data_IF_988001143496
#
_entry.id   IF_988001143496
#
_cell.length_a   1.000
_cell.length_b   1.000
_cell.length_c   1.000
_cell.angle_alpha   90.00
_cell.angle_beta   90.00
_cell.angle_gamma   90.00
#
_symmetry.space_group_name_H-M   'P 1'
#
loop_
_entity.id
_entity.type
_entity.pdbx_description
1 polymer ?
#
# COMPACT_ATOMS: atom_id res chain seq x y z
N UNK A 1 -10.84 1.52 17.75
CA UNK A 1 -12.16 2.09 16.93
C UNK A 1 -11.68 1.48 15.50
N UNK A 2 -12.50 0.93 15.21
CA UNK A 2 -12.21 0.35 13.59
C UNK A 2 -12.47 1.56 12.46
N UNK A 3 -11.56 1.85 11.68
CA UNK A 3 -11.91 2.51 10.79
C UNK A 3 -11.54 2.01 9.22
N UNK A 4 -13.03 1.29 9.01
CA UNK A 4 -12.59 1.32 7.34
C UNK A 4 -12.50 2.26 6.69
N UNK A 5 -11.77 2.37 5.97
CA UNK A 5 -11.48 3.51 4.42
C UNK A 5 -11.60 2.53 3.68
N UNK A 6 -12.64 2.83 2.78
CA UNK A 6 -13.17 2.72 1.36
C UNK A 6 -12.27 3.67 0.63
N UNK A 7 -11.74 3.15 -0.58
CA UNK A 7 -11.33 3.81 -1.87
C UNK A 7 -11.42 2.78 -2.49
N UNK A 8 -12.81 3.76 -3.62
CA UNK A 8 -13.32 3.17 -4.70
C UNK A 8 -12.65 3.66 -6.00
N UNK A 9 -12.01 3.19 -6.89
CA UNK A 9 -12.11 3.87 -8.55
C UNK A 9 -13.35 2.58 -8.99
N UNK A 10 -13.74 3.40 -9.58
CA UNK A 10 -15.15 2.60 -10.86
C UNK A 10 -14.73 1.31 -11.37
N UNK A 11 -15.26 0.47 -10.81
CA UNK A 11 -14.66 -1.10 -11.56
C UNK A 11 -13.69 -1.88 -11.07
N UNK A 12 -12.93 -1.13 -9.96
CA UNK A 12 -11.72 -2.41 -9.25
C UNK A 12 -11.87 -1.77 -7.90
N UNK A 13 -12.80 -2.73 -7.07
CA UNK A 13 -13.01 -2.37 -5.71
C UNK A 13 -12.01 -3.16 -5.04
N UNK A 14 -10.95 -2.22 -4.44
CA UNK A 14 -10.13 -2.42 -3.50
C UNK A 14 -10.27 -2.48 -2.03
N UNK A 15 -10.16 -3.04 -0.98
CA UNK A 15 -10.68 -2.80 0.67
C UNK A 15 -9.26 -3.24 1.20
N UNK A 16 -9.03 -2.18 1.92
CA UNK A 16 -8.04 -1.82 2.79
C UNK A 16 -8.71 -2.09 4.23
N UNK A 17 -8.18 -3.17 5.42
CA UNK A 17 -9.24 -3.34 6.40
C UNK A 17 -7.89 -3.04 7.36
N UNK A 18 -7.77 -2.07 8.48
CA UNK A 18 -7.02 -2.26 9.51
C UNK A 18 -7.88 -2.57 10.99
N UNK A 19 -7.08 -3.47 11.61
CA UNK A 19 -7.48 -3.95 12.71
C UNK A 19 -7.03 -3.40 13.77
N UNK A 20 -6.92 -2.52 15.02
CA UNK A 20 -5.97 -2.18 16.06
C UNK A 20 -6.37 -2.88 17.44
N UNK A 21 -5.28 -3.25 17.78
CA UNK A 21 -4.99 -4.45 18.70
C UNK A 21 -5.17 -3.63 20.24
N UNK A 22 -5.96 -3.92 20.86
CA UNK A 22 -6.53 -3.03 22.64
C UNK A 22 -5.19 -3.30 23.31
N UNK A 23 -4.57 -1.89 23.82
CA UNK A 23 -3.27 -1.50 24.26
C UNK A 23 -3.54 -2.43 25.58
N UNK A 24 -4.77 -2.49 26.46
CA UNK A 24 -4.91 -2.87 27.34
C UNK A 24 -4.99 -4.50 27.56
N UNK A 25 -4.05 -5.44 28.03
CA UNK A 25 -3.90 -6.73 28.15
C UNK A 25 -5.16 -7.36 28.09
N UNK A 26 -6.03 -7.19 29.29
CA UNK A 26 -7.08 -7.51 29.67
C UNK A 26 -8.02 -7.52 28.74
N UNK A 27 -8.13 -6.84 27.66
CA UNK A 27 -9.04 -6.72 26.53
C UNK A 27 -8.35 -7.60 25.12
N UNK A 28 -7.27 -8.33 25.49
CA UNK A 28 -6.18 -9.11 24.59
C UNK A 28 -7.28 -9.77 23.65
N UNK A 29 -8.12 -10.60 24.54
CA UNK A 29 -9.04 -11.79 24.50
C UNK A 29 -10.31 -11.23 23.22
N UNK A 30 -10.98 -9.99 23.57
CA UNK A 30 -11.58 -9.28 22.27
C UNK A 30 -10.72 -9.71 21.43
N UNK A 31 -9.43 -8.96 20.94
CA UNK A 31 -8.93 -8.95 19.97
C UNK A 31 -8.78 -10.12 19.15
N UNK A 32 -8.71 -10.94 19.77
CA UNK A 32 -8.62 -12.35 19.42
C UNK A 32 -9.50 -13.08 18.84
N UNK A 33 -10.96 -13.07 19.42
CA UNK A 33 -12.12 -13.64 18.96
C UNK A 33 -12.19 -12.67 17.82
N UNK A 34 -12.52 -11.51 17.66
CA UNK A 34 -12.50 -10.75 16.42
C UNK A 34 -11.42 -10.71 14.94
N UNK A 35 -10.01 -11.46 15.46
CA UNK A 35 -9.04 -11.99 14.61
C UNK A 35 -9.53 -12.74 14.22
N UNK A 36 -10.26 -14.38 14.98
CA UNK A 36 -10.56 -15.61 14.55
C UNK A 36 -12.27 -15.33 13.28
N UNK A 37 -13.17 -14.40 13.91
CA UNK A 37 -14.19 -14.07 13.63
C UNK A 37 -13.47 -13.41 11.79
N UNK A 38 -12.77 -12.53 11.81
CA UNK A 38 -12.06 -12.55 10.57
C UNK A 38 -11.48 -12.91 9.86
N UNK A 39 -10.71 -14.24 10.30
CA UNK A 39 -10.83 -15.58 9.48
C UNK A 39 -11.64 -16.37 8.62
N UNK A 40 -12.34 -16.73 9.29
CA UNK A 40 -13.99 -17.60 9.34
C UNK A 40 -14.61 -16.65 8.02
N UNK A 41 -14.67 -15.06 8.57
CA UNK A 41 -14.86 -14.55 7.02
C UNK A 41 -14.54 -14.88 5.70
N UNK A 42 -13.08 -14.72 6.19
CA UNK A 42 -12.13 -14.17 4.97
C UNK A 42 -12.68 -15.65 3.69
N UNK A 43 -12.35 -16.91 4.55
CA UNK A 43 -12.19 -18.26 4.83
C UNK A 43 -14.15 -18.04 3.85
N UNK A 44 -15.09 -17.90 4.16
CA UNK A 44 -16.46 -17.73 3.84
C UNK A 44 -16.40 -17.23 2.60
N UNK A 45 -15.84 -15.86 2.52
CA UNK A 45 -15.49 -14.69 1.11
C UNK A 45 -14.76 -15.52 -0.03
N UNK A 46 -14.25 -16.79 0.18
CA UNK A 46 -13.17 -17.25 -0.86
C UNK A 46 -11.77 -16.41 -0.62
N UNK A 47 -11.46 -15.99 0.16
CA UNK A 47 -10.56 -14.93 0.08
C UNK A 47 -8.89 -15.61 0.81
N UNK A 48 -7.62 -15.79 0.07
CA UNK A 48 -6.98 -16.67 0.57
C UNK A 48 -5.88 -15.45 0.06
N UNK A 49 -4.82 -15.90 1.61
CA UNK A 49 -3.73 -14.76 1.14
C UNK A 49 -2.83 -14.94 0.64
N UNK A 50 -2.52 -14.07 -0.04
CA UNK A 50 -1.57 -13.47 -0.96
C UNK A 50 0.15 -13.88 -0.87
N UNK A 51 0.70 -14.64 -1.73
CA UNK A 51 2.39 -14.79 -1.53
C UNK A 51 3.00 -14.14 -1.72
N UNK A 52 4.42 -13.62 -1.04
CA UNK A 52 4.98 -12.75 -1.00
C UNK A 52 6.56 -12.54 -1.19
N UNK A 53 7.07 -11.89 -1.63
CA UNK A 53 8.43 -11.93 -1.93
C UNK A 53 9.05 -10.76 -0.51
N UNK A 54 10.51 -11.59 -0.14
CA UNK A 54 10.72 -9.93 0.88
C UNK A 54 10.92 -10.61 1.91
N UNK A 55 10.95 -9.87 3.32
CA UNK A 55 11.42 -10.12 4.36
C UNK A 55 9.67 -10.43 4.93
N UNK A 56 9.53 -11.33 5.99
CA UNK A 56 8.42 -11.60 6.86
C UNK A 56 7.63 -10.27 7.65
N UNK A 57 8.83 -10.23 7.95
CA UNK A 57 8.18 -9.53 9.32
C UNK A 57 7.97 -7.69 8.88
N UNK A 58 6.67 -7.06 9.21
CA UNK A 58 6.49 -6.02 8.01
C UNK A 58 6.16 -5.08 9.29
N UNK A 59 6.64 -4.77 10.39
CA UNK A 59 6.64 -4.04 11.62
C UNK A 59 7.65 -3.68 12.55
N UNK A 60 8.14 -3.07 13.18
CA UNK A 60 8.83 -3.60 14.25
C UNK A 60 8.98 -2.27 15.90
N UNK A 61 8.63 -2.38 16.73
CA UNK A 61 9.05 -1.63 17.39
C UNK A 61 9.81 -0.04 17.95
N UNK A 62 10.38 -0.07 16.98
CA UNK A 62 11.88 0.59 16.86
C UNK A 62 12.72 0.39 18.10
N UNK A 63 13.02 -0.18 18.62
CA UNK A 63 13.98 -0.53 19.58
C UNK A 63 14.65 -1.37 19.34
N UNK A 64 16.26 -1.16 20.17
CA UNK A 64 17.57 -2.28 19.63
C UNK A 64 17.81 -3.27 20.39
N UNK A 65 18.59 -4.18 19.05
CA UNK A 65 18.44 -5.19 19.89
C UNK A 65 17.88 -6.30 20.61
N UNK A 66 18.32 -6.74 22.05
CA UNK A 66 16.73 -7.69 21.96
C UNK A 66 15.70 -7.42 22.39
N UNK A 67 15.42 -5.54 22.80
CA UNK A 67 14.48 -5.16 22.86
C UNK A 67 13.55 -4.99 21.54
N UNK A 68 14.32 -5.05 21.04
CA UNK A 68 13.40 -5.07 19.60
C UNK A 68 12.63 -6.29 19.06
N UNK A 69 11.23 -5.86 19.05
CA UNK A 69 10.02 -6.49 18.63
C UNK A 69 9.52 -6.64 17.07
N UNK A 70 9.57 -7.45 16.58
CA UNK A 70 8.90 -7.51 15.05
C UNK A 70 7.91 -8.52 14.47
N UNK A 71 6.84 -7.51 13.92
CA UNK A 71 5.66 -8.60 13.74
C UNK A 71 6.00 -8.59 12.19
N UNK A 72 4.70 -9.68 11.80
CA UNK A 72 3.99 -9.63 10.49
C UNK A 72 2.61 -9.08 10.77
N UNK A 73 2.50 -7.77 10.65
CA UNK A 73 0.57 -7.05 10.33
C UNK A 73 0.41 -6.79 9.22
N UNK A 74 0.91 -6.40 7.99
CA UNK A 74 0.55 -6.46 6.53
C UNK A 74 0.70 -7.52 6.04
N UNK A 75 -0.99 -7.87 4.97
CA UNK A 75 -1.12 -8.88 4.72
C UNK A 75 -2.34 -8.94 3.59
N UNK A 76 -1.70 -8.95 2.44
CA UNK A 76 -2.97 -9.23 1.18
C UNK A 76 -3.60 -10.20 1.18
N UNK A 77 -5.31 -10.23 1.11
CA UNK A 77 -5.85 -11.62 0.85
C UNK A 77 -6.69 -10.99 -0.82
N UNK A 78 -6.81 -12.28 -1.49
CA UNK A 78 -7.79 -11.99 -2.77
C UNK A 78 -8.64 -13.42 -3.26
N UNK A 79 -9.53 -13.24 -3.70
CA UNK A 79 -10.31 -14.38 -4.06
C UNK A 79 -9.96 -15.08 -5.55
N UNK A 80 -10.59 -15.85 -5.83
CA UNK A 80 -9.73 -16.62 -7.27
C UNK A 80 -10.22 -15.51 -8.29
N UNK A 81 -11.19 -15.07 -8.62
CA UNK A 81 -11.45 -13.84 -9.53
C UNK A 81 -10.90 -12.73 -10.03
N UNK A 82 -9.74 -12.49 -8.65
CA UNK A 82 -9.18 -11.50 -8.42
C UNK A 82 -7.92 -12.35 -9.50
N UNK A 83 -7.41 -13.49 -8.56
CA UNK A 83 -5.92 -13.71 -9.25
C UNK A 83 -5.84 -14.33 -10.44
N UNK A 84 -7.38 -14.64 -11.21
CA UNK A 84 -7.87 -14.95 -12.58
C UNK A 84 -7.17 -13.65 -13.50
N UNK A 85 -7.66 -12.45 -13.13
CA UNK A 85 -7.40 -10.92 -12.75
C UNK A 85 -6.03 -10.59 -13.69
N UNK A 86 -5.30 -10.92 -12.75
CA UNK A 86 -3.79 -10.73 -12.31
C UNK A 86 -2.92 -12.08 -11.66
N UNK A 87 -2.53 -12.68 -13.23
CA UNK A 87 -2.08 -14.06 -13.09
C UNK A 87 0.01 -13.76 -12.59
N UNK A 88 0.06 -12.47 -12.93
CA UNK A 88 1.76 -12.42 -12.95
C UNK A 88 1.63 -11.30 -11.58
N UNK A 89 0.53 -11.42 -11.07
CA UNK A 89 0.10 -10.39 -9.47
C UNK A 89 2.12 -10.67 -8.68
N UNK A 90 2.53 -9.62 -8.08
CA UNK A 90 3.79 -9.88 -7.58
C UNK A 90 3.23 -8.82 -6.06
N UNK A 91 3.28 -9.34 -4.69
CA UNK A 91 3.15 -8.66 -3.63
C UNK A 91 4.74 -8.93 -3.14
N UNK A 92 5.27 -7.58 -2.76
CA UNK A 92 6.54 -7.66 -2.25
C UNK A 92 6.80 -6.44 -0.80
N UNK A 93 7.40 -7.36 0.07
CA UNK A 93 7.82 -6.29 1.12
C UNK A 93 9.32 -5.89 1.10
N UNK A 94 8.89 -4.66 0.87
CA UNK A 94 10.40 -3.50 0.63
C UNK A 94 10.85 -3.45 2.67
N UNK A 95 12.04 -2.95 2.29
CA UNK A 95 13.24 -2.67 3.01
C UNK A 95 11.95 -1.34 4.20
N UNK A 96 12.72 -1.07 5.64
CA UNK A 96 11.70 -0.10 6.64
C UNK A 96 12.67 1.04 5.81
N UNK A 97 11.57 2.38 5.82
CA UNK A 97 12.09 3.90 5.41
C UNK A 97 11.25 5.21 6.05
N UNK A 98 12.03 5.22 7.13
CA UNK A 98 11.42 6.44 8.16
C UNK A 98 10.16 5.82 8.93
N UNK A 99 9.47 4.74 8.77
CA UNK A 99 8.55 4.24 9.14
C UNK A 99 8.34 2.87 10.61
N UNK A 100 7.54 2.72 11.25
CA UNK A 100 8.01 1.39 12.16
C UNK A 100 7.32 0.28 11.00
N UNK A 101 6.59 0.49 10.03
CA UNK A 101 6.20 -0.21 9.10
C UNK A 101 6.99 -0.50 7.99
N UNK A 102 6.98 -1.55 7.07
CA UNK A 102 8.14 -1.53 5.46
C UNK A 102 6.84 -1.24 4.79
N UNK A 103 6.92 -0.60 4.15
CA UNK A 103 6.63 -0.50 2.50
C UNK A 103 6.35 -2.00 1.72
N UNK A 104 4.93 -1.93 1.54
CA UNK A 104 4.44 -3.10 0.83
C UNK A 104 3.87 -2.71 -0.20
N UNK A 105 4.78 -3.21 -1.85
CA UNK A 105 4.00 -3.46 -3.07
C UNK A 105 3.46 -4.24 -3.96
N UNK A 106 2.54 -4.08 -4.26
CA UNK A 106 1.62 -4.91 -4.93
C UNK A 106 1.89 -4.52 -6.68
N UNK A 107 2.54 -5.12 -7.29
CA UNK A 107 2.44 -5.00 -8.72
C UNK A 107 1.72 -5.48 -8.97
N UNK A 108 0.55 -5.77 -10.51
CA UNK A 108 -0.09 -6.29 -10.80
C UNK A 108 -0.12 -6.95 -12.66
N UNK A 109 1.36 -5.96 -13.01
CA UNK A 109 1.61 -6.56 -14.46
C UNK A 109 2.67 -7.89 -14.48
N UNK A 110 3.03 -7.90 -13.20
CA UNK A 110 4.32 -8.80 -13.28
C UNK A 110 5.54 -8.38 -14.02
N UNK A 111 5.86 -7.53 -14.56
CA UNK A 111 7.06 -6.80 -14.98
C UNK A 111 8.07 -6.98 -14.59
N UNK A 112 8.44 -8.25 -15.12
CA UNK A 112 10.04 -9.28 -14.29
C UNK A 112 10.73 -7.57 -13.72
N UNK A 113 11.36 -7.54 -12.78
CA UNK A 113 12.31 -7.27 -12.42
C UNK A 113 13.99 -7.43 -12.81
N UNK A 114 13.49 -7.80 -14.17
CA UNK A 114 14.73 -7.67 -15.04
C UNK A 114 15.41 -6.72 -14.81
N UNK A 115 16.54 -6.64 -14.08
CA UNK A 115 17.26 -5.16 -13.69
C UNK A 115 16.64 -4.27 -12.81
N UNK A 116 16.89 -4.49 -11.50
CA UNK A 116 17.06 -2.74 -10.78
C UNK A 116 18.34 -1.76 -11.54
N UNK A 117 18.82 -2.30 -12.36
CA UNK A 117 19.84 -2.13 -13.36
C UNK A 117 19.29 -1.28 -14.32
N UNK A 118 19.08 0.16 -14.30
CA UNK A 118 18.33 0.82 -15.82
C UNK A 118 17.06 1.11 -15.79
N UNK A 119 16.61 1.69 -14.99
CA UNK A 119 15.26 2.46 -15.02
C UNK A 119 15.90 4.20 -15.42
N UNK A 120 16.09 4.78 -16.52
CA UNK A 120 15.62 5.94 -17.08
C UNK A 120 14.41 6.65 -16.20
N UNK A 121 14.16 7.40 -15.51
CA UNK A 121 12.93 7.95 -15.21
C UNK A 121 12.41 7.03 -13.57
N UNK A 122 13.07 8.18 -12.90
CA UNK A 122 12.41 8.01 -11.77
C UNK A 122 10.93 8.62 -11.58
N UNK A 123 9.93 7.67 -11.79
CA UNK A 123 8.46 7.59 -11.82
C UNK A 123 7.97 9.10 -10.70
N UNK A 124 7.03 10.28 -11.23
CA UNK A 124 6.79 11.05 -10.29
C UNK A 124 6.11 10.39 -8.95
N UNK A 125 6.61 10.91 -7.86
CA UNK A 125 5.95 10.38 -6.68
C UNK A 125 5.32 11.69 -6.13
N UNK A 126 3.89 11.35 -5.47
CA UNK A 126 3.11 12.41 -4.73
C UNK A 126 3.13 12.47 -2.95
N UNK A 127 3.81 13.06 -2.52
CA UNK A 127 3.66 13.21 -1.21
C UNK A 127 2.49 13.85 -0.63
N UNK A 128 1.98 12.88 0.36
CA UNK A 128 0.54 13.59 0.77
C UNK A 128 0.90 14.76 1.76
N UNK A 129 1.97 14.95 1.76
CA UNK A 129 2.59 16.49 2.71
C UNK A 129 2.70 17.33 2.05
N UNK A 130 2.83 17.21 0.47
CA UNK A 130 2.68 18.30 -0.31
C UNK A 130 1.44 19.21 -0.75
N UNK A 131 0.28 18.76 0.20
CA UNK A 131 -1.13 18.81 0.12
C UNK A 131 -1.17 19.96 1.52
N UNK A 132 -0.09 20.43 2.41
CA UNK A 132 -0.49 21.09 3.23
C UNK A 132 0.83 22.44 3.16
N UNK A 133 1.39 22.41 1.95
CA UNK A 133 2.17 23.71 1.26
C UNK A 133 0.72 24.26 0.48
N UNK A 134 0.59 25.59 0.60
CA UNK A 134 -0.15 26.49 -0.22
C UNK A 134 -0.61 26.69 -1.07
N UNK A 135 1.01 26.36 -1.83
CA UNK A 135 1.13 26.75 -3.01
C UNK A 135 1.30 25.37 -4.09
N UNK A 136 0.54 24.09 -3.50
CA UNK A 136 0.20 23.14 -4.10
C UNK A 136 -1.01 22.92 -4.88
N UNK A 137 -1.73 23.19 -4.50
CA UNK A 137 -3.17 23.45 -4.81
C UNK A 137 -3.38 24.40 -6.37
N UNK A 138 -2.76 25.82 -6.43
CA UNK A 138 -2.32 26.33 -7.42
C UNK A 138 -1.49 25.60 -8.70
N UNK A 139 -0.48 25.08 -8.12
CA UNK A 139 0.67 24.31 -8.72
C UNK A 139 -0.24 23.47 -9.70
N UNK A 140 -0.90 22.24 -9.25
CA UNK A 140 -1.84 21.46 -9.81
C UNK A 140 -2.84 22.15 -10.51
N UNK A 141 -3.23 23.18 -10.04
CA UNK A 141 -4.66 23.83 -11.65
C UNK A 141 -4.28 24.61 -12.22
N UNK A 142 -2.94 24.93 -12.04
CA UNK A 142 -2.06 25.81 -13.67
C UNK A 142 -1.42 24.57 -14.23
N UNK A 143 -0.85 23.65 -13.76
CA UNK A 143 -0.23 22.72 -14.32
C UNK A 143 -1.57 21.67 -15.46
N UNK A 144 -2.62 21.52 -14.67
CA UNK A 144 -3.69 20.97 -15.41
C UNK A 144 -4.37 21.89 -16.81
N UNK A 145 -4.40 23.50 -16.41
CA UNK A 145 -4.95 24.23 -17.58
C UNK A 145 -3.45 24.89 -18.31
N UNK A 146 -2.82 24.53 -18.48
CA UNK A 146 -1.74 24.84 -19.12
C UNK A 146 -1.30 23.82 -19.92
N UNK A 147 -1.60 22.01 -19.45
CA UNK A 147 -1.32 21.21 -20.84
C UNK A 147 -1.86 20.33 -20.89
N UNK A 148 -2.01 19.84 -22.09
CA UNK A 148 -3.04 18.60 -22.44
C UNK A 148 -2.28 17.12 -22.01
N UNK A 149 -3.59 17.53 -20.86
CA UNK A 149 -3.46 15.80 -20.00
C UNK A 149 -4.12 14.68 -20.74
N UNK A 150 -3.38 13.73 -21.22
CA UNK A 150 -3.72 12.48 -22.33
C UNK A 150 -4.10 11.55 -21.40
N UNK A 151 -4.29 11.39 -20.37
CA UNK A 151 -4.50 10.35 -19.44
C UNK A 151 -2.59 9.58 -18.94
N UNK A 152 -1.85 10.27 -19.28
CA UNK A 152 -0.47 9.77 -19.44
C UNK A 152 0.28 9.94 -18.10
N UNK A 153 1.08 9.12 -17.67
CA UNK A 153 2.02 10.03 -16.23
C UNK A 153 2.86 11.03 -16.95
N UNK A 154 3.57 11.12 -18.30
CA UNK A 154 4.49 11.89 -18.93
C UNK A 154 3.80 13.01 -19.17
N UNK A 155 2.79 12.93 -19.57
CA UNK A 155 2.05 14.36 -20.33
C UNK A 155 2.04 15.08 -18.64
N UNK A 156 1.24 14.39 -17.84
CA UNK A 156 1.51 14.85 -16.50
C UNK A 156 2.76 15.83 -15.88
N UNK A 157 3.83 14.33 -15.73
CA UNK A 157 5.11 15.54 -15.92
C UNK A 157 5.51 16.64 -16.03
N UNK A 158 5.46 16.51 -17.31
CA UNK A 158 5.41 18.02 -18.57
C UNK A 158 4.58 18.82 -18.18
N UNK A 159 3.72 19.07 -17.51
CA UNK A 159 3.06 20.14 -16.96
C UNK A 159 3.57 20.26 -15.27
N UNK A 160 4.76 19.31 -14.96
CA UNK A 160 5.11 20.04 -13.35
C UNK A 160 6.45 20.44 -13.47
N UNK A 161 7.02 19.94 -14.74
CA UNK A 161 8.65 20.55 -15.19
C UNK A 161 9.17 22.19 -14.74
N UNK A 162 8.11 22.91 -14.88
CA UNK A 162 8.34 24.11 -14.52
C UNK A 162 8.25 24.55 -12.98
N UNK A 163 8.24 23.13 -12.70
CA UNK A 163 8.15 23.49 -10.75
C UNK A 163 9.19 22.93 -10.07
N UNK A 164 9.78 21.93 -10.46
CA UNK A 164 10.83 21.19 -9.67
C UNK A 164 12.39 22.27 -9.63
#
# INVERSE_FOLDING_TARGET
MLTVREEAEVDRVWRFTRVYGNPNSYHQRHTWDLLRRLHEVLEDCGLDELGFVGPCLTWNNSKEATANVQERLDRAVANGRWTDLFPNFRFTNLEFWGSDHRVVLLDLEGRASDGWGDRQGRGFKFEPWWLKDSECPEIILEAWANHTFDGSINSFLTGLQGYA
#
